data_IF_827026868875
#
_entry.id   IF_827026868875
#
_cell.length_a   1.000
_cell.length_b   1.000
_cell.length_c   1.000
_cell.angle_alpha   90.00
_cell.angle_beta   90.00
_cell.angle_gamma   90.00
#
_symmetry.space_group_name_H-M   'P 1'
#
loop_
_entity.id
_entity.type
_entity.pdbx_description
1 polymer ?
#
# COMPACT_ATOMS: atom_id res chain seq x y z
N UNK A 1 8.19 -7.85 -3.01
CA UNK A 1 8.00 -9.25 -2.11
C UNK A 1 8.94 -9.25 -1.26
N UNK A 2 7.92 -10.08 0.42
CA UNK A 2 8.78 -10.00 1.78
C UNK A 2 9.50 -11.57 2.03
N UNK A 3 10.74 -11.20 2.11
CA UNK A 3 11.91 -12.57 2.08
C UNK A 3 11.04 -13.53 2.87
N UNK A 4 11.10 -15.06 2.98
CA UNK A 4 10.70 -16.07 3.60
C UNK A 4 12.08 -16.22 4.27
N UNK A 5 12.34 -17.07 5.58
CA UNK A 5 13.57 -17.45 5.60
C UNK A 5 14.15 -19.13 4.92
N UNK A 6 13.54 -19.52 4.29
CA UNK A 6 13.91 -20.34 3.46
C UNK A 6 14.15 -20.06 2.19
N UNK A 7 14.08 -18.66 1.63
CA UNK A 7 14.64 -18.41 0.03
C UNK A 7 16.43 -17.65 -0.05
N UNK A 8 16.87 -18.47 -0.83
CA UNK A 8 18.53 -18.69 -1.20
C UNK A 8 18.45 -16.98 -1.67
N UNK A 9 19.62 -15.98 -1.02
CA UNK A 9 19.74 -15.11 -1.42
C UNK A 9 20.15 -15.08 -2.80
N UNK A 10 19.45 -14.58 -4.00
CA UNK A 10 19.86 -14.93 -5.38
C UNK A 10 20.05 -13.31 -5.95
N UNK A 11 21.69 -13.36 -5.48
CA UNK A 11 22.50 -12.52 -6.13
C UNK A 11 22.78 -11.49 -7.12
N UNK A 12 21.72 -12.76 -8.17
CA UNK A 12 22.30 -12.05 -9.22
C UNK A 12 20.58 -11.60 -10.20
N UNK A 13 19.53 -10.71 -8.79
CA UNK A 13 18.48 -10.13 -9.10
C UNK A 13 18.56 -8.32 -8.66
N UNK A 14 17.86 -7.91 -9.10
CA UNK A 14 17.22 -6.44 -8.38
C UNK A 14 16.33 -7.34 -7.97
N UNK A 15 15.98 -6.29 -6.99
CA UNK A 15 14.80 -6.54 -5.60
C UNK A 15 13.96 -5.39 -5.83
N UNK A 16 12.64 -4.93 -6.46
CA UNK A 16 12.10 -3.55 -6.39
C UNK A 16 10.75 -3.97 -5.47
N UNK A 17 10.79 -2.99 -4.50
CA UNK A 17 9.77 -2.96 -3.74
C UNK A 17 9.12 -1.52 -3.53
N UNK A 18 7.82 -1.39 -2.52
CA UNK A 18 7.07 -0.41 -2.69
C UNK A 18 8.02 1.25 -2.26
N UNK A 19 8.94 1.21 -1.75
CA UNK A 19 9.86 1.79 -1.56
C UNK A 19 11.19 1.90 -2.70
N UNK A 20 11.43 1.50 -3.34
CA UNK A 20 12.25 1.51 -4.21
C UNK A 20 11.68 0.79 -5.45
N UNK A 21 11.35 1.63 -6.34
CA UNK A 21 10.26 1.03 -7.42
C UNK A 21 11.49 1.20 -8.82
N UNK A 22 11.18 0.14 -9.99
CA UNK A 22 11.88 0.30 -10.83
C UNK A 22 10.84 1.32 -11.99
N UNK A 23 11.83 1.29 -13.44
CA UNK A 23 11.00 2.00 -14.35
C UNK A 23 10.31 1.01 -14.81
N UNK A 24 9.37 -0.45 -13.89
CA UNK A 24 8.96 -1.04 -14.54
C UNK A 24 7.60 -1.08 -13.54
N UNK A 25 7.87 0.34 -12.76
CA UNK A 25 6.78 0.73 -11.46
C UNK A 25 5.17 0.81 -12.32
N UNK A 26 5.02 1.32 -13.94
CA UNK A 26 3.86 1.72 -14.71
C UNK A 26 2.63 -0.20 -15.27
N UNK A 27 3.72 -1.08 -15.04
CA UNK A 27 3.59 -2.27 -15.27
C UNK A 27 2.79 -2.69 -14.28
N UNK A 28 2.71 -2.86 -12.73
CA UNK A 28 2.31 -3.74 -11.97
C UNK A 28 1.44 -3.53 -11.56
N UNK A 29 0.58 -2.47 -11.97
CA UNK A 29 -0.72 -1.85 -11.97
C UNK A 29 -1.45 -0.96 -13.16
N UNK A 30 -2.45 -0.66 -12.53
CA UNK A 30 -2.87 0.19 -13.86
C UNK A 30 -2.47 1.59 -13.40
N UNK A 31 -2.13 1.93 -14.36
CA UNK A 31 -1.17 4.01 -14.42
C UNK A 31 -2.88 4.55 -14.36
N UNK A 32 -2.63 6.02 -13.80
CA UNK A 32 -3.95 6.81 -13.66
C UNK A 32 -4.91 7.19 -15.43
N UNK A 33 -3.93 7.17 -16.47
CA UNK A 33 -4.75 7.49 -17.73
C UNK A 33 -4.92 6.37 -18.27
N UNK A 34 -4.89 4.96 -17.51
CA UNK A 34 -5.34 3.57 -18.04
C UNK A 34 -6.75 3.43 -17.45
N UNK A 35 -6.94 3.78 -16.06
CA UNK A 35 -7.91 4.00 -15.07
C UNK A 35 -9.13 5.10 -15.50
N UNK A 36 -8.65 6.05 -15.98
CA UNK A 36 -10.02 7.25 -16.26
C UNK A 36 -10.41 6.74 -17.79
N UNK A 37 -9.61 5.82 -18.70
CA UNK A 37 -9.94 5.35 -19.79
C UNK A 37 -11.19 4.25 -20.00
N UNK A 38 -10.55 3.49 -18.73
CA UNK A 38 -11.53 2.28 -18.39
C UNK A 38 -12.62 2.91 -18.02
N UNK A 39 -12.77 4.27 -16.49
CA UNK A 39 -13.62 4.56 -16.29
C UNK A 39 -14.38 5.26 -17.34
N UNK A 40 -14.13 5.84 -18.22
CA UNK A 40 -15.15 6.00 -19.21
C UNK A 40 -15.56 5.39 -20.17
N UNK A 41 -14.94 4.04 -20.30
CA UNK A 41 -15.52 2.56 -21.11
C UNK A 41 -16.37 2.20 -20.39
N UNK A 42 -16.56 1.85 -18.95
CA UNK A 42 -17.26 1.37 -17.91
C UNK A 42 -18.28 2.17 -17.58
N UNK A 43 -18.70 3.62 -17.49
CA UNK A 43 -19.59 4.34 -17.12
C UNK A 43 -19.40 4.89 -15.75
N UNK A 44 -17.77 4.90 -15.09
CA UNK A 44 -17.53 5.09 -13.78
C UNK A 44 -17.22 6.27 -13.89
N UNK A 45 -17.52 6.95 -12.46
CA UNK A 45 -16.88 8.35 -11.46
C UNK A 45 -15.61 8.40 -11.60
N UNK A 46 -14.32 9.25 -12.75
CA UNK A 46 -13.28 8.67 -12.45
C UNK A 46 -12.81 9.48 -10.76
N UNK A 47 -13.28 10.74 -10.46
CA UNK A 47 -12.85 11.03 -9.26
C UNK A 47 -13.72 10.12 -7.90
N UNK A 48 -14.56 9.35 -8.01
CA UNK A 48 -14.84 8.53 -7.39
C UNK A 48 -13.97 7.12 -6.93
N UNK A 49 -13.55 6.89 -8.63
CA UNK A 49 -12.71 5.80 -8.29
C UNK A 49 -10.93 6.35 -7.60
N UNK A 50 -10.39 7.39 -8.49
CA UNK A 50 -9.61 8.23 -7.72
C UNK A 50 -9.48 8.08 -5.83
N UNK A 51 -10.81 8.55 -5.63
CA UNK A 51 -10.86 8.26 -4.38
C UNK A 51 -10.99 7.64 -3.75
N UNK A 52 -11.43 6.49 -4.45
CA UNK A 52 -11.80 4.78 -3.63
C UNK A 52 -10.15 4.08 -3.74
N UNK A 53 -9.44 4.41 -4.86
CA UNK A 53 -8.13 3.11 -5.06
C UNK A 53 -6.79 3.78 -5.52
N UNK A 54 -6.67 5.25 -5.62
CA UNK A 54 -5.78 5.83 -5.63
C UNK A 54 -4.55 6.08 -4.59
N UNK A 55 -3.79 6.58 -4.44
CA UNK A 55 -2.72 6.89 -3.40
C UNK A 55 -1.06 6.08 -3.10
N UNK A 56 -1.08 5.24 -4.63
CA UNK A 56 0.69 4.67 -4.56
C UNK A 56 1.12 5.67 -5.31
N UNK A 57 1.84 6.72 -5.44
CA UNK A 57 2.93 6.95 -6.00
C UNK A 57 4.35 5.90 -6.22
N UNK A 58 4.94 5.48 -7.26
CA UNK A 58 5.81 4.84 -7.68
C UNK A 58 6.52 5.43 -8.32
N UNK A 59 7.70 6.27 -8.16
CA UNK A 59 8.23 7.16 -8.86
C UNK A 59 7.49 8.07 -9.20
N UNK A 60 7.73 8.44 -10.51
CA UNK A 60 6.21 9.38 -11.29
C UNK A 60 5.13 9.18 -11.74
N UNK A 61 4.42 7.68 -11.25
CA UNK A 61 4.01 6.94 -11.94
C UNK A 61 2.65 6.95 -10.56
N UNK A 62 0.98 7.66 -11.12
CA UNK A 62 0.32 6.88 -9.88
C UNK A 62 -0.37 5.77 -10.18
N UNK A 63 -0.26 4.29 -9.52
CA UNK A 63 -0.50 3.05 -9.96
C UNK A 63 -1.76 2.54 -8.69
N UNK A 64 -2.49 2.06 -9.33
CA UNK A 64 -3.43 1.54 -8.85
C UNK A 64 -3.83 0.33 -8.72
N UNK A 65 -4.14 -0.58 -7.86
CA UNK A 65 -4.67 -1.98 -7.70
C UNK A 65 -5.55 -2.76 -8.64
N UNK A 66 -4.93 -3.45 -9.37
CA UNK A 66 -5.36 -3.75 -10.36
C UNK A 66 -7.10 -4.76 -9.90
N UNK A 67 -6.97 -5.32 -8.63
CA UNK A 67 -7.99 -6.25 -8.39
C UNK A 67 -9.36 -5.55 -8.04
N UNK A 68 -8.90 -4.01 -7.44
CA UNK A 68 -9.95 -2.86 -6.85
C UNK A 68 -10.69 -2.34 -8.40
N UNK A 69 -9.33 -1.51 -9.42
CA UNK A 69 -9.69 -1.41 -10.28
C UNK A 69 -10.69 -2.50 -10.90
N UNK A 70 -10.54 -3.15 -11.30
CA UNK A 70 -11.28 -4.49 -11.99
C UNK A 70 -12.69 -3.99 -11.81
N UNK A 71 -12.61 -4.96 -10.60
CA UNK A 71 -13.60 -4.86 -9.85
C UNK A 71 -14.77 -4.09 -9.49
N UNK A 72 -14.53 -2.87 -9.49
CA UNK A 72 -15.13 -1.90 -9.82
C UNK A 72 -15.85 -1.53 -11.08
N UNK A 73 -14.79 -1.10 -12.13
CA UNK A 73 -15.25 -1.02 -13.37
C UNK A 73 -16.02 -2.04 -13.58
N UNK A 74 -16.35 -3.52 -13.51
CA UNK A 74 -17.68 -4.54 -13.59
C UNK A 74 -18.48 -4.52 -12.99
N UNK A 75 -18.35 -4.33 -11.54
CA UNK A 75 -19.70 -4.25 -11.05
C UNK A 75 -20.27 -2.80 -10.28
N UNK A 76 -19.59 -1.91 -10.44
CA UNK A 76 -20.34 -0.68 -10.51
C UNK A 76 -20.02 -0.44 -8.76
N UNK A 77 -19.64 -1.31 -8.02
CA UNK A 77 -19.90 -0.82 -6.66
C UNK A 77 -18.16 -0.22 -5.90
N UNK A 78 -18.26 0.44 -5.35
CA UNK A 78 -17.68 0.97 -4.50
C UNK A 78 -17.42 0.84 -2.99
N UNK A 79 -16.52 -0.06 -2.89
CA UNK A 79 -16.15 -0.97 -1.72
C UNK A 79 -14.73 -1.39 -1.56
N UNK A 80 -14.15 -2.06 0.17
CA UNK A 80 -12.95 -2.70 -0.30
C UNK A 80 -13.21 -4.15 -0.86
N UNK A 81 -12.14 -3.97 -1.61
CA UNK A 81 -11.65 -5.17 -2.35
C UNK A 81 -10.65 -5.86 -1.80
N UNK A 82 -10.07 -5.44 -0.81
CA UNK A 82 -9.12 -5.73 -0.37
C UNK A 82 -8.97 -6.59 1.07
N UNK A 83 -9.96 -6.54 1.74
CA UNK A 83 -10.38 -7.70 2.87
C UNK A 83 -10.64 -9.20 2.40
N UNK A 84 -10.48 -9.33 1.43
CA UNK A 84 -10.40 -10.43 0.76
C UNK A 84 -9.29 -11.44 0.57
N UNK A 85 -8.28 -10.55 1.29
CA UNK A 85 -6.56 -11.06 0.77
C UNK A 85 -6.13 -11.92 2.57
N UNK A 86 -5.19 -12.38 1.85
CA UNK A 86 -4.87 -13.15 3.19
C UNK A 86 -3.79 -11.85 4.07
N UNK A 87 -3.27 -10.74 3.59
CA UNK A 87 -2.62 -10.02 4.50
C UNK A 87 -3.16 -9.20 5.36
N UNK A 88 -4.33 -8.71 5.53
CA UNK A 88 -5.50 -8.54 6.77
C UNK A 88 -4.25 -9.47 7.77
N UNK A 89 -4.70 -10.86 7.61
CA UNK A 89 -4.43 -11.48 8.96
C UNK A 89 -3.12 -11.51 9.44
N UNK A 90 -2.23 -10.71 8.76
CA UNK A 90 -0.63 -10.86 8.92
C UNK A 90 -0.33 -9.39 9.91
N UNK A 91 -1.17 -8.36 9.38
CA UNK A 91 -0.95 -6.95 10.50
C UNK A 91 -2.05 -6.62 11.46
N UNK A 92 -2.55 -7.67 11.68
CA UNK A 92 -3.99 -7.88 12.77
C UNK A 92 -3.29 -8.09 14.26
N UNK A 93 -2.62 -9.09 14.25
CA UNK A 93 -1.20 -9.08 15.44
C UNK A 93 -0.75 -7.75 15.64
N UNK A 94 0.14 -7.62 14.90
CA UNK A 94 1.01 -6.57 15.11
C UNK A 94 0.72 -4.92 15.53
N UNK A 95 -0.70 -4.44 14.85
CA UNK A 95 -1.34 -3.45 15.24
C UNK A 95 -1.52 -3.97 16.92
N UNK A 96 -2.81 -4.74 17.21
CA UNK A 96 -2.52 -5.43 18.56
C UNK A 96 -1.23 -5.32 19.36
N UNK A 97 -0.19 -5.52 19.00
CA UNK A 97 1.22 -5.41 19.72
C UNK A 97 1.54 -3.69 20.28
N UNK A 98 0.90 -2.90 19.53
CA UNK A 98 1.26 -1.51 19.31
C UNK A 98 2.19 -1.00 20.11
N UNK A 99 3.33 -1.65 19.27
CA UNK A 99 4.79 -1.15 19.26
C UNK A 99 4.91 0.36 19.15
N UNK A 100 5.95 1.16 20.61
CA UNK A 100 5.38 2.38 20.34
C UNK A 100 4.87 3.64 20.07
N UNK A 101 3.32 3.06 20.54
CA UNK A 101 2.56 3.46 19.82
C UNK A 101 1.54 3.77 18.60
N UNK A 102 2.03 2.72 17.97
CA UNK A 102 1.72 2.39 16.93
C UNK A 102 0.01 2.51 16.68
N UNK A 103 -0.93 2.40 17.34
CA UNK A 103 -2.03 2.91 17.33
C UNK A 103 -2.48 3.86 16.81
N UNK A 104 -1.99 5.29 17.90
CA UNK A 104 -1.90 6.16 18.01
C UNK A 104 -1.48 6.73 16.15
N UNK A 105 -0.37 6.39 15.94
CA UNK A 105 -0.03 6.59 14.73
C UNK A 105 -0.73 6.07 13.64
N UNK A 106 -1.17 4.85 14.18
CA UNK A 106 -2.17 4.73 12.57
C UNK A 106 -3.94 5.35 12.66
N UNK A 107 -4.10 6.13 14.11
CA UNK A 107 -5.25 6.94 14.22
C UNK A 107 -5.19 8.30 13.52
N UNK A 108 -3.81 8.92 13.65
CA UNK A 108 -3.67 10.36 13.42
C UNK A 108 -2.99 10.32 11.46
N UNK A 109 -2.89 9.26 11.20
CA UNK A 109 -3.58 9.11 10.02
C UNK A 109 -4.45 8.46 8.81
N UNK A 110 -5.08 7.67 9.76
CA UNK A 110 -7.10 7.80 9.66
C UNK A 110 -8.14 9.24 9.58
N UNK A 111 -7.09 10.20 10.54
CA UNK A 111 -7.54 11.52 10.64
C UNK A 111 -7.14 12.27 8.94
N UNK A 112 -6.57 11.92 8.46
CA UNK A 112 -5.76 12.65 6.89
C UNK A 112 -4.06 13.36 7.34
N UNK A 113 -3.85 13.08 8.24
CA UNK A 113 -2.44 13.20 8.86
C UNK A 113 -1.01 12.37 8.38
N UNK A 114 0.10 12.65 7.89
CA UNK A 114 0.85 12.28 7.37
C UNK A 114 2.09 11.86 8.93
N UNK A 115 2.11 10.74 9.18
CA UNK A 115 3.47 10.22 10.13
C UNK A 115 5.00 9.89 9.51
N UNK A 116 5.80 10.41 10.14
CA UNK A 116 7.32 10.30 9.77
C UNK A 116 7.31 8.75 10.17
N UNK A 117 8.12 8.28 9.10
CA UNK A 117 8.16 6.50 9.34
C UNK A 117 10.10 6.65 9.16
N UNK A 118 10.60 5.54 9.37
CA UNK A 118 12.54 5.69 9.54
C UNK A 118 12.42 4.20 8.89
N UNK A 119 12.45 3.88 7.64
CA UNK A 119 12.28 2.98 6.79
C UNK A 119 13.59 1.99 6.51
N UNK A 120 14.82 2.19 7.03
CA UNK A 120 16.29 1.88 7.08
C UNK A 120 15.89 0.72 8.25
N UNK A 121 14.95 1.07 9.16
CA UNK A 121 15.05 -0.23 9.81
C UNK A 121 14.80 -1.52 9.80
N UNK A 122 13.63 -1.71 8.65
CA UNK A 122 13.18 -2.78 8.19
C UNK A 122 14.13 -3.61 7.00
N UNK A 123 14.14 -5.42 7.92
CA UNK A 123 15.46 -6.11 7.19
C UNK A 123 14.59 -6.86 5.92
N UNK A 124 13.23 -6.38 5.25
CA UNK A 124 12.16 -7.23 4.60
C UNK A 124 12.00 -8.30 5.44
N UNK A 125 12.05 -8.71 6.61
CA UNK A 125 12.11 -9.65 7.07
C UNK A 125 10.47 -9.63 8.09
N UNK A 126 9.64 -10.63 8.29
CA UNK A 126 8.47 -10.28 9.16
C UNK A 126 9.36 -10.90 10.23
N UNK A 127 10.35 -11.55 10.76
CA UNK A 127 10.54 -12.37 11.99
C UNK A 127 11.49 -11.17 12.89
N UNK A 128 12.03 -10.12 11.96
CA UNK A 128 12.86 -8.70 12.42
C UNK A 128 11.77 -7.74 13.15
N UNK A 129 10.81 -7.76 13.00
CA UNK A 129 10.03 -6.16 13.36
C UNK A 129 9.75 -6.65 15.18
N UNK A 130 10.36 -5.34 15.40
CA UNK A 130 10.67 -4.67 16.86
C UNK A 130 10.53 -3.71 16.92
N UNK A 131 9.68 -2.55 16.34
CA UNK A 131 9.42 -1.33 16.19
C UNK A 131 8.33 -0.70 15.82
N UNK A 132 7.53 0.37 16.12
CA UNK A 132 6.52 0.93 15.30
C UNK A 132 7.13 1.21 13.36
N UNK A 133 8.19 1.52 13.96
CA UNK A 133 8.65 1.98 12.29
C UNK A 133 9.01 0.62 11.60
N UNK A 134 9.28 -0.64 11.95
CA UNK A 134 9.38 -1.77 11.29
C UNK A 134 7.83 -1.85 10.66
N UNK A 135 6.57 -2.18 11.60
CA UNK A 135 5.96 -2.71 10.97
C UNK A 135 5.04 -1.82 10.24
N UNK A 136 4.90 0.13 10.40
CA UNK A 136 4.39 0.87 9.30
C UNK A 136 5.46 0.46 7.86
N UNK A 137 6.73 -0.05 7.84
CA UNK A 137 7.00 -0.19 7.02
C UNK A 137 6.97 -1.08 5.96
N UNK A 138 6.21 -2.17 7.07
CA UNK A 138 5.98 -3.64 6.39
C UNK A 138 4.40 -3.19 6.02
N UNK A 139 3.88 -2.84 6.76
CA UNK A 139 2.32 -1.88 6.10
C UNK A 139 2.56 -1.55 4.85
N UNK A 140 3.45 -0.82 4.54
CA UNK A 140 3.62 0.24 3.18
C UNK A 140 3.95 -0.95 2.26
N UNK A 141 5.00 -2.10 2.23
CA UNK A 141 4.97 -3.51 1.58
C UNK A 141 4.10 -3.70 0.97
N UNK A 142 3.25 -3.75 1.90
CA UNK A 142 2.01 -4.49 2.05
C UNK A 142 0.80 -4.00 1.18
N UNK A 143 1.03 -2.90 0.92
CA UNK A 143 0.47 -1.45 0.21
C UNK A 143 -0.95 -1.16 1.29
N UNK A 144 -0.74 -1.12 2.39
CA UNK A 144 -2.27 -0.74 3.48
C UNK A 144 -1.42 1.04 3.89
N UNK A 145 -0.39 1.22 3.33
CA UNK A 145 -0.24 2.29 3.65
C UNK A 145 0.23 3.19 2.46
N UNK A 146 0.28 4.43 2.36
CA UNK A 146 0.84 5.29 0.67
C UNK A 146 2.49 5.73 1.81
N UNK A 147 3.20 6.59 1.14
CA UNK A 147 4.80 6.65 1.67
C UNK A 147 5.35 7.26 0.52
N UNK A 148 5.34 9.12 1.21
CA UNK A 148 5.94 9.76 0.44
C UNK A 148 7.25 10.08 0.85
N UNK A 149 7.93 9.51 -0.43
CA UNK A 149 9.43 9.72 -0.26
C UNK A 149 10.64 11.12 0.07
N UNK A 150 9.78 12.10 -0.20
CA UNK A 150 10.15 13.34 -0.12
C UNK A 150 10.20 13.79 1.34
N UNK A 151 8.88 13.47 2.13
CA UNK A 151 9.02 13.81 3.24
C UNK A 151 9.35 12.77 4.26
N UNK A 152 9.21 11.50 3.54
CA UNK A 152 10.08 10.39 4.53
C UNK A 152 8.13 9.95 5.39
N UNK A 153 7.06 10.05 4.85
CA UNK A 153 6.23 10.27 5.60
C UNK A 153 5.30 9.26 5.21
N UNK A 154 4.57 8.37 6.25
CA UNK A 154 3.22 7.51 5.74
C UNK A 154 1.95 7.69 5.93
N UNK A 155 1.11 7.45 5.24
CA UNK A 155 -0.17 8.00 5.35
C UNK A 155 -1.36 6.95 4.97
N UNK A 156 -2.59 6.86 5.05
CA UNK A 156 -3.70 6.34 4.30
C UNK A 156 -3.80 6.88 2.73
N UNK A 157 -4.04 5.77 2.05
CA UNK A 157 -3.78 6.45 0.88
C UNK A 157 -5.10 6.58 0.26
N UNK A 158 -6.13 5.77 0.40
CA UNK A 158 -7.82 6.05 0.13
C UNK A 158 -8.77 5.82 0.98
N UNK A 159 -9.79 5.46 0.80
CA UNK A 159 -10.78 5.30 1.07
C UNK A 159 -11.09 3.55 1.56
N UNK A 160 -10.97 3.05 0.29
CA UNK A 160 -10.83 1.00 0.36
C UNK A 160 -9.93 0.85 1.50
N UNK A 161 -8.93 1.26 1.88
CA UNK A 161 -7.66 1.09 3.22
C UNK A 161 -8.18 1.89 4.52
N UNK A 162 -8.71 2.82 4.51
CA UNK A 162 -9.20 3.56 5.84
C UNK A 162 -10.77 2.63 6.03
N UNK A 163 -11.16 1.99 5.20
CA UNK A 163 -12.23 1.18 5.70
C UNK A 163 -11.71 -0.21 6.60
N UNK A 164 -10.37 -0.56 5.79
CA UNK A 164 -9.85 -1.81 6.81
C UNK A 164 -8.90 -1.48 7.72
N UNK A 165 -8.70 -0.19 8.34
CA UNK A 165 -7.87 -0.33 9.43
C UNK A 165 -8.70 0.63 10.44
#
# INVERSE_FOLDING_TARGET
>A
MIKEKTQSALNNFDEFTMLSASDLAPYIGFTEDEVQKLAEVYYQDFDDVKRWYDGYLLRDYQVYNPRAVVSVMLRGEFKSYWSETASYEAIVPLINMDYDGLKASIIEMLSGAEVKVNTATFKNDTVNIKSKDDVLTYMIHLGYLGYNQKTKTAFVPNEEIRQEL
#
